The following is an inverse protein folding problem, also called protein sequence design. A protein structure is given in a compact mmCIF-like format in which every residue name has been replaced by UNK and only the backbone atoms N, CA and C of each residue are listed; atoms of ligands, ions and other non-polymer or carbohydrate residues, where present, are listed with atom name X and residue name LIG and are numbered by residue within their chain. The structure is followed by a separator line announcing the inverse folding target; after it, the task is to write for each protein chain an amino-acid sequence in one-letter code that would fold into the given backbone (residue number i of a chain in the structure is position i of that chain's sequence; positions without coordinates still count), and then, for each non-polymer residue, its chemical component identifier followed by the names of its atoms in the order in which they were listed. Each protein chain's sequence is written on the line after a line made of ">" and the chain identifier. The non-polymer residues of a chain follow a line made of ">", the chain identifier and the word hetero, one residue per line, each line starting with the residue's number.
data_IF_908603223156
#
_entry.id   IF_908603223156
#
_cell.length_a   1.000
_cell.length_b   1.000
_cell.length_c   1.000
_cell.angle_alpha   90.00
_cell.angle_beta   90.00
_cell.angle_gamma   90.00
#
_symmetry.space_group_name_H-M   'P 1'
#
loop_
_entity.id
_entity.type
_entity.pdbx_description
1 polymer ?
#
# COMPACT_ATOMS: atom_id res chain seq x y z
N UNK A 1 -16.55 -1.33 -2.97
CA UNK A 1 -16.19 -1.11 -1.19
C UNK A 1 -14.78 -0.53 -1.51
N UNK A 2 -14.52 0.69 -1.02
CA UNK A 2 -13.37 1.12 -1.02
C UNK A 2 -12.41 1.01 -0.13
N UNK A 3 -11.17 1.55 -0.24
CA UNK A 3 -10.30 0.82 0.85
C UNK A 3 -10.82 1.54 1.86
N UNK A 4 -10.83 2.57 2.18
CA UNK A 4 -11.24 3.43 3.00
C UNK A 4 -12.46 3.38 3.76
N UNK A 5 -13.42 2.97 3.35
CA UNK A 5 -14.31 1.74 3.86
C UNK A 5 -14.01 1.37 4.92
N UNK A 6 -13.33 0.10 4.21
CA UNK A 6 -12.74 -1.16 4.81
C UNK A 6 -12.33 -1.18 6.14
N UNK A 7 -10.99 -0.02 5.95
CA UNK A 7 -10.28 0.91 7.21
C UNK A 7 -10.49 1.49 8.39
N UNK A 8 -12.38 2.44 7.81
CA UNK A 8 -13.05 3.03 8.61
C UNK A 8 -13.63 1.83 9.50
N UNK A 9 -14.41 0.58 8.54
CA UNK A 9 -14.56 -0.56 9.80
C UNK A 9 -13.69 -0.91 10.67
N UNK A 10 -12.66 -1.77 10.21
CA UNK A 10 -11.54 -1.92 11.12
C UNK A 10 -11.37 -1.01 12.45
N UNK A 11 -11.28 0.36 12.02
CA UNK A 11 -11.12 0.98 12.96
C UNK A 11 -11.77 1.12 14.65
N UNK A 12 -13.27 1.25 13.60
CA UNK A 12 -15.08 1.01 14.75
C UNK A 12 -14.64 -0.29 15.57
N UNK A 13 -14.41 -1.27 14.96
CA UNK A 13 -14.25 -2.84 15.43
C UNK A 13 -12.95 -2.48 16.35
N UNK A 14 -11.84 -2.07 15.99
CA UNK A 14 -10.15 -1.76 16.96
C UNK A 14 -11.09 -0.71 17.88
N UNK A 15 -11.77 0.46 18.40
CA UNK A 15 -12.29 0.99 18.80
C UNK A 15 -13.39 0.21 19.97
N UNK A 16 -14.30 -0.56 19.64
CA UNK A 16 -15.07 -1.17 20.29
C UNK A 16 -14.63 -2.71 20.80
N UNK A 17 -13.74 -3.29 20.24
CA UNK A 17 -12.69 -3.90 21.70
C UNK A 17 -11.77 -3.22 22.56
N UNK A 18 -11.25 -1.97 22.67
CA UNK A 18 -10.84 -1.56 23.76
C UNK A 18 -11.57 -1.11 24.44
N UNK A 19 -12.98 -0.70 24.09
CA UNK A 19 -14.36 -0.28 25.50
C UNK A 19 -15.11 -1.58 25.81
N UNK A 20 -15.49 -2.26 25.32
CA UNK A 20 -15.91 -3.28 25.57
C UNK A 20 -16.26 -4.37 25.28
N UNK A 21 -15.01 -5.12 24.56
CA UNK A 21 -14.72 -6.10 23.76
C UNK A 21 -15.17 -6.19 22.61
N UNK A 22 -14.48 -7.41 21.88
CA UNK A 22 -15.27 -7.83 20.65
C UNK A 22 -16.32 -9.13 20.94
N UNK A 23 -17.51 -9.13 20.04
CA UNK A 23 -17.98 -10.36 19.67
C UNK A 23 -16.88 -11.44 19.03
N UNK A 24 -17.44 -12.81 19.05
CA UNK A 24 -17.12 -13.47 17.79
C UNK A 24 -16.95 -13.59 17.02
N UNK A 25 -18.02 -13.34 16.54
CA UNK A 25 -18.66 -12.68 14.69
C UNK A 25 -18.16 -11.25 14.44
N UNK A 26 -17.67 -10.18 15.50
CA UNK A 26 -17.21 -8.84 14.71
C UNK A 26 -15.92 -9.87 15.02
N UNK A 27 -15.00 -10.16 15.85
CA UNK A 27 -13.17 -10.71 15.58
C UNK A 27 -13.40 -11.92 14.04
N UNK A 28 -14.45 -11.94 13.49
CA UNK A 28 -14.30 -12.84 12.52
C UNK A 28 -14.77 -11.54 11.10
N UNK A 29 -15.94 -10.87 11.17
CA UNK A 29 -15.46 -9.92 10.36
C UNK A 29 -14.06 -9.28 10.43
N UNK A 30 -13.76 -8.65 11.59
CA UNK A 30 -12.37 -7.85 11.55
C UNK A 30 -11.23 -8.65 10.41
N UNK A 31 -10.99 -10.39 11.07
CA UNK A 31 -9.99 -11.08 10.32
C UNK A 31 -10.44 -11.02 8.69
N UNK A 32 -11.56 -10.96 8.34
CA UNK A 32 -12.04 -11.11 7.03
C UNK A 32 -11.68 -9.82 6.30
N UNK A 33 -12.17 -8.51 6.93
CA UNK A 33 -11.94 -7.07 6.82
C UNK A 33 -10.21 -7.15 6.33
N UNK A 34 -9.26 -7.40 7.42
CA UNK A 34 -7.88 -7.46 7.30
C UNK A 34 -7.20 -7.96 6.28
N UNK A 35 -8.12 -9.33 6.01
CA UNK A 35 -7.34 -10.11 4.66
C UNK A 35 -7.93 -9.34 3.53
N UNK A 36 -8.75 -8.70 3.24
CA UNK A 36 -9.32 -8.12 1.97
C UNK A 36 -8.60 -6.86 1.83
N UNK A 37 -8.23 -6.26 3.15
CA UNK A 37 -6.95 -5.14 2.89
C UNK A 37 -6.24 -5.47 2.18
N UNK A 38 -5.26 -6.15 3.53
CA UNK A 38 -4.01 -7.05 2.91
C UNK A 38 -3.32 -7.31 0.95
N UNK A 39 -4.58 -7.86 0.86
CA UNK A 39 -4.68 -8.44 -0.56
C UNK A 39 -4.88 -7.37 -1.63
N UNK A 40 -5.51 -6.30 -1.44
CA UNK A 40 -5.78 -4.72 -2.18
C UNK A 40 -4.53 -4.28 -2.16
N UNK A 41 -3.97 -3.73 -0.83
CA UNK A 41 -2.67 -3.67 -0.37
C UNK A 41 -1.34 -4.17 -1.15
N UNK A 42 -1.55 -5.61 -1.44
CA UNK A 42 0.16 -6.40 -2.09
C UNK A 42 -0.54 -6.07 -3.40
N UNK A 43 -1.75 -5.98 -4.17
CA UNK A 43 -1.73 -5.55 -5.39
C UNK A 43 -1.67 -4.28 -5.49
N UNK A 44 -1.81 -3.26 -4.83
CA UNK A 44 -1.56 -1.97 -5.48
C UNK A 44 -0.08 -1.53 -4.68
N UNK A 45 0.49 -2.93 -3.51
CA UNK A 45 1.79 -2.68 -3.86
C UNK A 45 2.79 -3.10 -4.74
N UNK A 46 2.75 -4.02 -5.38
CA UNK A 46 2.99 -4.85 -6.72
C UNK A 46 2.71 -3.95 -7.92
N UNK A 47 1.57 -3.26 -8.49
CA UNK A 47 1.56 -2.41 -9.18
C UNK A 47 2.78 -0.95 -8.88
N UNK A 48 2.88 -0.69 -8.24
CA UNK A 48 3.77 0.18 -7.56
C UNK A 48 5.47 -0.04 -7.79
N UNK A 49 5.79 -1.64 -7.19
CA UNK A 49 7.19 -1.71 -7.90
C UNK A 49 7.09 -2.50 -8.96
N UNK A 50 6.11 -2.27 -10.04
CA UNK A 50 6.47 -2.57 -11.64
C UNK A 50 6.38 -1.30 -12.16
N UNK A 51 5.59 -0.40 -11.35
CA UNK A 51 5.75 1.31 -12.04
C UNK A 51 7.55 1.34 -11.59
N UNK A 52 8.02 0.99 -10.51
CA UNK A 52 9.36 1.27 -10.16
C UNK A 52 10.21 0.42 -11.49
N UNK A 53 10.20 1.39 -12.82
CA UNK A 53 10.88 1.84 -13.51
C UNK A 53 12.31 1.88 -13.24
N UNK A 54 13.45 0.79 -13.58
CA UNK A 54 14.93 1.06 -13.14
C UNK A 54 15.21 2.02 -13.86
N UNK A 55 15.08 3.49 -13.59
CA UNK A 55 15.68 4.46 -14.07
C UNK A 55 17.32 3.93 -14.16
N UNK A 56 17.97 2.94 -14.92
CA UNK A 56 18.71 2.95 -15.40
C UNK A 56 19.87 4.64 -15.80
N UNK A 57 20.15 5.03 -14.55
CA UNK A 57 20.98 6.01 -14.79
C UNK A 57 22.61 5.92 -15.62
N UNK A 58 21.99 5.60 -16.94
CA UNK A 58 23.44 5.53 -17.95
C UNK A 58 23.56 7.25 -18.06
N UNK A 59 24.78 7.63 -17.21
CA UNK A 59 25.57 8.29 -17.68
C UNK A 59 24.97 9.71 -18.20
N UNK A 60 24.71 10.75 -17.25
CA UNK A 60 25.72 11.90 -17.22
C UNK A 60 26.92 11.75 -17.35
N UNK A 61 27.50 11.76 -18.25
CA UNK A 61 28.88 12.13 -18.50
C UNK A 61 29.39 12.32 -20.31
N UNK A 62 29.18 13.42 -20.59
CA UNK A 62 30.66 13.81 -21.11
C UNK A 62 30.44 15.58 -21.36
N UNK A 63 30.23 16.03 -20.18
CA UNK A 63 31.12 17.44 -20.65
C UNK A 63 32.95 17.56 -20.70
N UNK A 64 32.84 18.16 -21.47
CA UNK A 64 34.55 18.23 -21.78
C UNK A 64 34.31 17.57 -24.13
N UNK A 65 34.35 18.35 -24.76
CA UNK A 65 36.23 18.76 -25.04
C UNK A 65 35.82 19.75 -26.80
N UNK A 66 36.04 20.54 -26.68
CA UNK A 66 36.95 21.21 -28.15
C UNK A 66 36.24 21.62 -29.84
N UNK A 67 36.34 22.86 -29.62
CA UNK A 67 36.33 23.43 -31.12
C UNK A 67 36.74 22.50 -32.16
N UNK A 68 36.47 22.47 -33.05
CA UNK A 68 37.58 22.86 -34.66
C UNK A 68 36.34 22.69 -36.24
N UNK A 69 36.63 24.43 -36.61
CA UNK A 69 36.12 24.41 -37.87
C UNK A 69 35.44 24.39 -38.50
#
# INVERSE_FOLDING_TARGET
>A
MNIDELVNRINELARKQKSVGLNEEELAERAKLREIYLGNVRRNFRAQLESIEIVDDKGNERDGNRNLH
#
